data_IF_044050532933
#
_entry.id   IF_044050532933
#
_cell.length_a   1.000
_cell.length_b   1.000
_cell.length_c   1.000
_cell.angle_alpha   90.00
_cell.angle_beta   90.00
_cell.angle_gamma   90.00
#
_symmetry.space_group_name_H-M   'P 1'
#
loop_
_entity.id
_entity.type
_entity.pdbx_description
1 polymer ?
#
# COMPACT_ATOMS: atom_id res chain seq x y z
N UNK A 1 4.84 13.88 23.92
CA UNK A 1 5.38 14.12 24.79
C UNK A 1 4.39 13.85 25.68
N UNK A 2 3.27 14.73 25.47
CA UNK A 2 2.28 14.30 26.90
C UNK A 2 1.82 13.12 27.26
N UNK A 3 1.86 12.30 26.16
CA UNK A 3 1.30 10.68 26.12
C UNK A 3 2.71 10.16 26.50
N UNK A 4 3.72 9.97 26.12
CA UNK A 4 5.03 9.56 27.24
C UNK A 4 5.21 10.21 28.35
N UNK A 5 5.36 11.21 29.06
CA UNK A 5 5.15 11.55 30.54
C UNK A 5 4.12 11.02 31.10
N UNK A 6 3.04 10.87 30.64
CA UNK A 6 2.05 10.55 31.58
C UNK A 6 2.16 8.57 31.75
N UNK A 7 2.73 8.28 30.60
CA UNK A 7 3.21 6.39 30.83
C UNK A 7 4.37 6.41 31.33
N UNK A 8 5.07 7.26 32.11
CA UNK A 8 6.45 7.54 32.47
C UNK A 8 7.38 6.67 31.71
N UNK A 9 7.26 6.91 30.05
CA UNK A 9 7.99 6.44 29.17
C UNK A 9 9.12 7.60 28.85
N UNK A 10 10.35 7.06 28.30
CA UNK A 10 11.52 7.96 27.78
C UNK A 10 10.46 9.16 26.91
N UNK A 11 11.28 10.39 26.83
CA UNK A 11 10.56 11.30 25.57
C UNK A 11 11.20 11.06 24.41
N UNK A 12 10.19 10.91 23.54
CA UNK A 12 10.34 10.90 21.63
C UNK A 12 11.07 11.66 21.39
N UNK A 13 12.35 11.64 20.61
CA UNK A 13 13.07 12.33 19.96
C UNK A 13 12.03 12.94 18.57
N UNK A 14 11.91 13.98 17.79
CA UNK A 14 11.35 14.66 17.04
C UNK A 14 12.44 14.80 16.20
N UNK A 15 12.13 14.46 14.64
CA UNK A 15 12.83 15.02 13.62
C UNK A 15 11.68 15.15 12.51
N UNK A 16 12.31 16.63 12.20
CA UNK A 16 11.60 16.92 11.11
C UNK A 16 12.45 16.81 10.03
N UNK A 17 11.69 16.51 8.83
CA UNK A 17 12.45 16.20 8.11
C UNK A 17 12.55 17.46 6.60
N UNK A 18 13.69 17.75 6.06
CA UNK A 18 13.84 18.44 5.35
C UNK A 18 13.64 18.73 3.83
N UNK A 19 13.72 17.27 3.85
CA UNK A 19 14.27 16.84 2.00
C UNK A 19 13.75 15.67 2.02
N UNK A 20 13.02 14.86 0.60
CA UNK A 20 12.65 14.00 0.44
C UNK A 20 13.29 12.98 0.33
N UNK A 21 13.53 11.97 1.03
CA UNK A 21 14.65 10.69 1.34
C UNK A 21 15.13 10.57 2.64
N UNK A 22 14.92 11.43 3.71
CA UNK A 22 15.30 12.18 4.83
C UNK A 22 15.42 11.13 5.79
N UNK A 23 13.89 11.32 5.58
CA UNK A 23 13.44 9.64 6.59
C UNK A 23 13.76 8.48 6.26
N UNK A 24 13.77 8.04 5.09
CA UNK A 24 14.61 6.62 4.61
C UNK A 24 15.83 6.92 5.33
N UNK A 25 16.90 7.89 4.97
CA UNK A 25 18.02 7.70 5.15
C UNK A 25 18.16 7.52 6.74
N UNK A 26 17.44 8.20 7.71
CA UNK A 26 17.09 7.98 9.18
C UNK A 26 17.48 6.69 9.74
N UNK A 27 15.93 5.93 8.98
CA UNK A 27 15.60 4.38 9.38
C UNK A 27 17.04 3.38 9.24
N UNK A 28 17.60 3.90 7.64
CA UNK A 28 18.90 3.24 7.83
C UNK A 28 19.93 3.21 8.66
N UNK A 29 20.12 4.83 9.31
CA UNK A 29 21.12 4.76 10.40
C UNK A 29 20.67 3.51 11.70
N UNK A 30 19.18 3.92 12.45
CA UNK A 30 18.94 3.06 13.29
C UNK A 30 19.30 1.98 13.06
N UNK A 31 18.54 1.14 11.97
CA UNK A 31 18.78 0.29 11.82
C UNK A 31 19.93 -0.71 11.68
N UNK A 32 21.48 0.02 11.08
CA UNK A 32 22.38 0.17 11.12
C UNK A 32 23.23 0.03 12.24
N UNK A 33 22.37 0.70 13.53
CA UNK A 33 23.03 1.02 14.76
C UNK A 33 22.51 -0.60 15.76
N UNK A 34 21.31 -1.43 15.74
CA UNK A 34 21.68 -2.78 15.88
C UNK A 34 20.69 -2.39 17.03
N UNK A 35 19.89 -1.33 17.49
CA UNK A 35 19.88 -0.32 19.22
C UNK A 35 18.39 -0.88 18.84
N UNK A 36 17.49 -1.46 19.54
CA UNK A 36 16.14 -1.61 19.46
C UNK A 36 15.41 -0.09 19.06
N UNK A 37 14.55 0.29 18.39
CA UNK A 37 13.87 1.75 18.19
C UNK A 37 12.71 1.31 17.70
N UNK A 38 11.74 2.38 18.27
CA UNK A 38 10.65 2.38 17.12
C UNK A 38 10.42 3.76 16.77
N UNK A 39 9.93 3.88 15.28
CA UNK A 39 10.01 5.01 14.41
C UNK A 39 8.52 5.09 14.01
N UNK A 40 8.12 6.76 14.09
CA UNK A 40 6.60 6.96 13.84
C UNK A 40 6.97 7.86 12.89
N UNK A 41 6.24 7.39 11.94
CA UNK A 41 5.95 8.12 10.51
C UNK A 41 4.67 9.22 10.85
N UNK A 42 5.03 10.51 11.18
CA UNK A 42 4.02 11.26 11.17
C UNK A 42 3.95 12.29 10.21
N UNK A 43 3.25 11.77 9.11
CA UNK A 43 3.30 12.21 7.76
C UNK A 43 1.96 11.14 7.07
N UNK A 44 1.86 11.70 6.06
CA UNK A 44 1.36 10.46 4.57
C UNK A 44 2.07 9.74 4.57
N UNK A 45 1.08 8.65 3.57
CA UNK A 45 1.39 6.92 2.73
C UNK A 45 3.25 7.35 2.36
N UNK A 46 3.73 8.75 2.17
CA UNK A 46 5.21 8.83 1.46
C UNK A 46 6.27 8.38 2.43
N UNK A 47 6.02 9.49 3.72
CA UNK A 47 6.69 9.37 4.69
C UNK A 47 6.88 8.08 5.30
N UNK A 48 5.54 7.16 5.58
CA UNK A 48 5.73 5.63 5.92
C UNK A 48 6.32 4.85 4.56
N UNK A 49 6.37 5.35 3.52
CA UNK A 49 6.80 5.05 2.64
C UNK A 49 8.45 4.62 2.84
N UNK A 50 8.99 5.36 3.05
CA UNK A 50 10.34 6.08 3.10
C UNK A 50 10.97 5.78 4.38
N UNK A 51 10.41 5.40 5.81
CA UNK A 51 10.52 4.61 6.98
C UNK A 51 10.91 3.12 6.60
N UNK A 52 9.96 2.76 5.69
CA UNK A 52 9.44 1.46 5.65
C UNK A 52 10.77 0.76 4.73
N UNK A 53 11.01 1.44 3.50
CA UNK A 53 12.28 1.18 2.96
C UNK A 53 13.42 1.14 3.56
N UNK A 54 13.51 2.17 4.72
CA UNK A 54 14.53 2.05 5.36
C UNK A 54 15.12 1.29 6.38
N UNK A 55 13.99 0.72 7.02
CA UNK A 55 13.62 -0.13 7.84
C UNK A 55 13.44 -1.84 7.04
N UNK A 56 13.30 -2.03 6.34
CA UNK A 56 13.00 -3.40 5.74
C UNK A 56 14.20 -4.44 5.61
N UNK A 57 13.82 -5.48 6.64
CA UNK A 57 14.42 -6.38 6.82
C UNK A 57 15.50 -5.94 8.52
N UNK A 58 14.91 -5.23 8.76
CA UNK A 58 15.54 -4.89 9.72
C UNK A 58 14.79 -5.00 11.48
N UNK A 59 15.59 -6.32 11.94
CA UNK A 59 15.13 -7.22 13.24
C UNK A 59 14.99 -6.02 14.55
N UNK A 60 15.64 -5.09 14.58
CA UNK A 60 15.98 -3.87 15.68
C UNK A 60 15.14 -2.67 15.70
N UNK A 61 14.45 -2.66 14.16
CA UNK A 61 13.72 -1.29 14.31
C UNK A 61 11.80 -1.80 14.10
N UNK A 62 11.11 -0.89 14.72
CA UNK A 62 9.36 -1.21 14.78
C UNK A 62 9.21 0.34 14.05
N UNK A 63 8.36 0.25 12.81
CA UNK A 63 7.88 1.12 12.58
C UNK A 63 6.24 1.78 12.90
N UNK A 64 5.75 2.66 13.31
CA UNK A 64 4.14 2.75 13.43
C UNK A 64 3.93 3.92 12.06
N UNK A 65 2.75 4.67 12.19
CA UNK A 65 1.88 5.33 11.62
C UNK A 65 1.40 6.69 12.36
N UNK A 66 1.41 7.67 12.30
CA UNK A 66 0.44 8.77 12.76
C UNK A 66 0.18 9.15 11.42
N UNK A 67 -1.49 9.10 10.71
CA UNK A 67 -1.62 9.05 9.97
C UNK A 67 -1.95 10.55 9.55
N UNK A 68 -1.55 11.65 9.16
CA UNK A 68 -1.15 13.08 9.11
C UNK A 68 -1.52 13.67 7.30
N UNK A 69 -1.62 12.17 6.81
CA UNK A 69 -1.68 12.90 4.84
C UNK A 69 -3.39 12.91 4.72
N UNK A 70 -3.31 13.22 3.27
CA UNK A 70 -4.65 13.42 2.76
C UNK A 70 -5.07 11.96 2.10
N UNK A 71 -4.00 10.95 1.81
CA UNK A 71 -4.75 9.20 1.58
C UNK A 71 -4.62 8.22 3.05
N UNK A 72 -3.48 8.31 3.56
CA UNK A 72 -3.23 7.82 4.38
C UNK A 72 -3.84 5.81 4.34
N UNK A 73 -3.95 5.47 3.44
CA UNK A 73 -4.10 4.02 2.75
C UNK A 73 -3.55 3.40 3.94
N UNK A 74 -2.48 2.94 4.44
CA UNK A 74 -1.66 1.70 5.03
C UNK A 74 -2.50 2.10 6.61
N UNK A 75 -3.73 2.96 6.84
CA UNK A 75 -4.27 2.78 8.16
C UNK A 75 -5.26 2.45 7.98
N UNK A 76 -6.49 2.20 6.59
CA UNK A 76 -7.56 1.66 6.32
C UNK A 76 -7.52 0.22 6.16
N UNK A 77 -6.10 -0.57 6.23
CA UNK A 77 -6.43 -2.03 6.52
C UNK A 77 -6.71 -2.71 7.62
N UNK A 78 -6.76 -1.70 9.01
CA UNK A 78 -6.83 -1.93 10.08
C UNK A 78 -8.44 -1.61 10.46
N UNK A 79 -9.29 -2.04 9.85
CA UNK A 79 -10.31 -2.17 9.87
C UNK A 79 -11.14 -1.21 10.26
N UNK A 80 -12.93 -1.06 10.63
CA UNK A 80 -13.86 -0.26 10.68
C UNK A 80 -13.21 1.05 11.44
N UNK A 81 -12.60 0.60 12.69
CA UNK A 81 -11.94 1.92 13.45
C UNK A 81 -11.11 3.41 12.84
N UNK A 82 -10.87 2.74 11.78
CA UNK A 82 -10.24 3.42 10.60
C UNK A 82 -9.24 4.12 11.04
N UNK A 83 -8.54 5.58 10.76
CA UNK A 83 -7.67 6.29 11.61
C UNK A 83 -7.55 6.63 13.05
N UNK A 84 -8.67 6.60 13.93
CA UNK A 84 -9.01 6.47 15.18
C UNK A 84 -7.91 6.27 16.11
N UNK A 85 -7.65 4.86 16.26
CA UNK A 85 -6.50 4.36 17.10
C UNK A 85 -5.14 4.72 16.68
N UNK A 86 -4.48 5.40 15.41
CA UNK A 86 -3.71 5.60 15.18
C UNK A 86 -2.99 7.30 15.73
N UNK A 87 -4.40 7.57 16.03
CA UNK A 87 -4.16 9.18 16.44
C UNK A 87 -4.46 9.49 17.89
N UNK A 88 -4.51 8.33 18.55
CA UNK A 88 -4.61 8.05 20.34
C UNK A 88 -2.51 7.36 20.19
N UNK A 89 -2.08 8.73 20.82
CA UNK A 89 -0.51 8.77 20.98
C UNK A 89 0.02 7.89 22.02
N UNK A 90 -1.29 7.77 23.09
CA UNK A 90 -1.11 6.64 24.40
C UNK A 90 -1.08 5.36 23.62
N UNK A 91 -2.23 4.71 22.80
CA UNK A 91 -2.47 3.73 22.38
C UNK A 91 -1.29 3.23 21.32
N UNK A 92 -0.86 3.92 20.76
CA UNK A 92 0.76 4.14 19.63
C UNK A 92 1.50 3.59 20.51
N UNK A 93 2.63 4.67 21.85
CA UNK A 93 3.31 3.96 22.73
C UNK A 93 3.34 3.20 23.33
N UNK A 94 2.18 2.14 23.69
CA UNK A 94 1.73 1.15 23.89
C UNK A 94 1.58 -0.35 23.11
N UNK A 95 1.83 0.20 21.61
CA UNK A 95 1.29 -0.55 20.67
C UNK A 95 2.44 -1.79 20.33
N UNK A 96 2.50 -2.80 20.20
CA UNK A 96 2.96 -4.32 20.38
C UNK A 96 3.69 -4.49 18.97
N UNK A 97 5.20 -4.97 18.78
CA UNK A 97 5.74 -5.19 16.82
C UNK A 97 4.65 -6.23 16.66
N UNK A 98 4.51 -6.28 15.57
CA UNK A 98 3.73 -6.95 14.39
C UNK A 98 4.31 -7.49 13.27
N UNK A 99 5.13 -8.29 13.08
CA UNK A 99 5.84 -8.90 11.63
C UNK A 99 4.84 -8.67 10.53
N UNK A 100 5.10 -8.01 9.82
CA UNK A 100 4.32 -7.88 8.53
C UNK A 100 5.12 -8.22 6.78
N UNK A 101 4.86 -8.50 5.72
CA UNK A 101 5.26 -8.60 4.57
C UNK A 101 5.43 -7.17 4.31
N UNK A 102 6.31 -7.07 3.18
CA UNK A 102 6.82 -6.59 1.98
C UNK A 102 6.06 -6.64 0.52
N UNK A 103 6.38 -5.97 -0.13
CA UNK A 103 6.26 -5.79 -1.49
C UNK A 103 8.03 -5.55 -2.24
N UNK A 104 8.61 -6.09 -2.37
CA UNK A 104 10.19 -5.57 -3.24
C UNK A 104 9.91 -5.64 -4.78
N UNK A 105 9.83 -4.66 -5.23
CA UNK A 105 9.55 -4.43 -6.67
C UNK A 105 10.94 -3.51 -7.27
N UNK A 106 10.95 -3.77 -8.69
CA UNK A 106 11.75 -3.21 -9.55
C UNK A 106 11.54 -1.22 -9.36
N UNK A 107 10.82 -0.90 -8.31
CA UNK A 107 10.55 0.66 -8.24
C UNK A 107 11.06 0.79 -6.61
N UNK A 108 11.49 0.06 -5.65
CA UNK A 108 11.58 -0.37 -4.36
C UNK A 108 10.62 -1.14 -3.33
N UNK A 109 10.81 -0.50 -2.23
CA UNK A 109 10.66 -1.73 -1.39
C UNK A 109 8.81 -0.88 -1.14
N UNK A 110 7.45 -1.19 -1.09
CA UNK A 110 6.37 -1.06 -0.70
C UNK A 110 5.76 -1.78 0.71
N UNK A 111 4.57 -1.44 1.29
CA UNK A 111 4.10 -1.99 2.43
C UNK A 111 2.67 -2.30 1.97
N UNK A 112 2.00 -1.34 1.05
CA UNK A 112 0.76 -1.59 0.16
C UNK A 112 0.63 -2.15 -0.52
N UNK A 113 0.55 -1.51 -2.07
CA UNK A 113 0.29 -1.83 -3.17
C UNK A 113 1.34 -1.67 -4.26
N UNK A 114 1.74 -2.36 -5.29
CA UNK A 114 2.36 -1.80 -6.25
C UNK A 114 1.39 -1.66 -7.41
N UNK A 115 0.83 -1.16 -8.21
CA UNK A 115 0.04 -0.96 -9.38
C UNK A 115 0.82 -0.40 -10.80
N UNK A 116 0.08 -0.97 -11.77
CA UNK A 116 0.15 -0.37 -13.10
C UNK A 116 -0.57 -0.53 -14.38
N UNK A 117 -0.79 0.45 -15.13
CA UNK A 117 -1.42 1.46 -15.64
C UNK A 117 -2.70 2.30 -15.59
N UNK A 118 -3.75 2.29 -15.85
CA UNK A 118 -4.96 3.34 -15.82
C UNK A 118 -5.13 4.30 -14.21
N UNK A 119 -5.16 2.99 -13.16
CA UNK A 119 -4.74 3.49 -11.98
C UNK A 119 -3.50 4.66 -11.41
N UNK A 120 -2.28 3.95 -11.86
CA UNK A 120 -0.70 4.26 -11.26
C UNK A 120 -1.07 5.91 -12.53
N UNK A 121 -1.44 5.91 -13.63
CA UNK A 121 -1.76 7.20 -14.82
C UNK A 121 -2.39 7.85 -14.03
N UNK A 122 -3.61 7.77 -13.47
CA UNK A 122 -4.20 8.74 -12.54
C UNK A 122 -3.61 9.05 -11.78
N UNK A 123 -2.47 8.49 -10.64
CA UNK A 123 -1.29 9.10 -9.45
C UNK A 123 -0.39 9.57 -10.27
N UNK A 124 0.01 9.63 -11.32
CA UNK A 124 1.03 10.12 -12.24
C UNK A 124 0.81 11.52 -12.53
N UNK A 125 -0.55 11.61 -12.45
CA UNK A 125 -1.31 13.27 -13.58
C UNK A 125 -1.32 13.71 -12.11
N UNK A 126 -1.52 13.69 -11.18
CA UNK A 126 -2.14 14.31 -10.15
C UNK A 126 -0.86 15.90 -9.31
N UNK A 127 0.13 15.13 -9.95
CA UNK A 127 1.02 16.77 -9.31
C UNK A 127 1.29 17.92 -10.26
N UNK A 128 1.01 17.26 -11.72
CA UNK A 128 0.37 17.97 -12.92
C UNK A 128 -0.64 19.29 -12.31
N UNK A 129 -1.62 18.62 -12.32
CA UNK A 129 -3.15 19.16 -11.76
C UNK A 129 -2.50 19.81 -11.06
N UNK A 130 -1.86 19.75 -9.43
CA UNK A 130 -2.07 20.68 -8.43
C UNK A 130 -1.46 21.74 -8.57
N UNK A 131 -0.40 21.73 -9.60
CA UNK A 131 0.05 22.85 -9.79
C UNK A 131 -0.80 24.42 -11.16
N UNK A 132 -1.54 23.57 -11.21
CA UNK A 132 -2.85 24.87 -11.75
C UNK A 132 -3.56 25.43 -10.55
N UNK A 133 -3.42 26.75 -10.72
CA UNK A 133 -4.31 28.00 -9.91
C UNK A 133 -5.54 27.42 -9.56
N UNK A 134 -6.03 27.42 -8.08
CA UNK A 134 -7.27 26.81 -8.19
C UNK A 134 -7.81 25.18 -7.81
N UNK A 135 -6.74 24.47 -8.63
CA UNK A 135 -6.76 23.40 -8.70
C UNK A 135 -5.99 22.76 -7.36
N UNK A 136 -7.00 22.97 -6.20
CA UNK A 136 -6.47 21.76 -4.85
C UNK A 136 -7.25 20.37 -4.85
N UNK A 137 -6.41 19.63 -4.05
CA UNK A 137 -6.90 18.48 -3.53
C UNK A 137 -7.63 17.84 -4.56
N UNK A 138 -9.05 17.41 -4.16
CA UNK A 138 -10.64 16.89 -5.14
C UNK A 138 -10.49 17.00 -6.69
N UNK A 139 -9.78 18.67 -6.81
CA UNK A 139 -10.49 19.02 -8.37
C UNK A 139 -8.59 18.17 -9.16
N UNK A 140 -7.72 18.43 -8.36
CA UNK A 140 -6.72 17.89 -9.07
C UNK A 140 -6.76 16.61 -9.52
N UNK A 141 -7.41 15.81 -8.35
CA UNK A 141 -7.59 14.17 -8.41
C UNK A 141 -8.71 14.26 -9.57
N UNK A 142 -9.69 14.89 -9.73
CA UNK A 142 -10.83 14.81 -10.86
C UNK A 142 -10.08 14.75 -11.84
N UNK A 143 -9.30 16.07 -12.10
CA UNK A 143 -8.79 15.85 -13.81
C UNK A 143 -8.27 14.87 -14.02
N UNK A 144 -7.43 14.77 -13.19
CA UNK A 144 -6.72 13.25 -13.35
C UNK A 144 -7.07 11.99 -13.74
N UNK A 145 -8.13 12.02 -13.16
CA UNK A 145 -9.03 10.79 -13.73
C UNK A 145 -9.65 10.61 -14.64
N UNK A 146 -10.00 12.32 -15.57
CA UNK A 146 -10.73 12.73 -16.40
C UNK A 146 -9.61 12.42 -17.56
N UNK A 147 -8.51 12.75 -17.45
CA UNK A 147 -7.12 12.84 -18.29
C UNK A 147 -6.82 11.28 -18.57
N UNK A 148 -6.67 10.70 -17.50
CA UNK A 148 -6.62 9.05 -17.77
C UNK A 148 -7.83 8.50 -18.27
N UNK A 149 -9.04 8.73 -18.31
CA UNK A 149 -9.97 8.23 -18.77
C UNK A 149 -9.78 8.58 -20.65
N UNK A 150 -9.60 9.94 -20.66
CA UNK A 150 -9.33 10.38 -22.43
C UNK A 150 -8.17 9.91 -23.30
N UNK A 151 -7.30 9.04 -22.41
CA UNK A 151 -5.90 8.13 -23.01
C UNK A 151 -6.16 6.62 -23.13
N UNK A 152 -5.13 6.07 -24.14
CA UNK A 152 -5.53 4.76 -24.40
C UNK A 152 -5.38 4.09 -23.37
N UNK A 153 -6.68 3.13 -23.76
CA UNK A 153 -6.96 1.71 -22.43
C UNK A 153 -5.76 0.33 -23.17
N UNK A 154 -4.82 -0.11 -22.08
CA UNK A 154 -4.48 -1.19 -22.28
C UNK A 154 -3.27 -1.04 -23.01
N UNK A 155 -2.22 -1.80 -22.70
CA UNK A 155 -1.05 -2.50 -22.80
C UNK A 155 -0.77 -3.68 -23.28
N UNK A 156 -0.04 -4.48 -24.08
CA UNK A 156 -0.06 -5.73 -24.43
C UNK A 156 1.18 -5.72 -23.44
N UNK A 157 1.18 -6.97 -22.94
CA UNK A 157 1.80 -7.44 -21.50
C UNK A 157 1.56 -8.88 -21.52
N UNK A 158 3.30 -9.53 -21.44
CA UNK A 158 3.30 -10.66 -21.11
C UNK A 158 4.00 -10.32 -19.42
N UNK A 159 2.88 -11.45 -18.94
CA UNK A 159 2.85 -11.48 -17.64
C UNK A 159 3.26 -12.81 -16.47
N UNK A 160 4.04 -12.75 -15.94
CA UNK A 160 4.56 -14.12 -15.54
C UNK A 160 4.27 -14.31 -13.92
N UNK A 161 3.21 -14.94 -13.33
CA UNK A 161 3.11 -15.03 -12.18
C UNK A 161 3.37 -16.37 -11.80
N UNK A 162 4.19 -16.58 -10.78
CA UNK A 162 5.17 -17.30 -10.11
C UNK A 162 5.39 -18.19 -11.12
N UNK A 163 6.25 -17.63 -12.26
CA UNK A 163 6.68 -18.31 -13.36
C UNK A 163 6.15 -18.77 -14.29
N UNK A 164 4.61 -18.97 -13.81
CA UNK A 164 3.38 -18.97 -15.14
C UNK A 164 3.08 -17.92 -16.23
N UNK A 165 3.67 -18.29 -17.49
CA UNK A 165 3.18 -16.83 -18.19
C UNK A 165 2.42 -16.46 -19.12
N UNK A 166 1.56 -15.66 -18.88
CA UNK A 166 0.45 -15.07 -19.97
C UNK A 166 0.53 -14.31 -20.48
N UNK A 167 0.10 -14.14 -21.81
CA UNK A 167 0.75 -12.57 -22.55
C UNK A 167 -1.29 -12.38 -22.77
N UNK A 168 -1.47 -11.12 -22.61
CA UNK A 168 -2.62 -10.67 -23.10
C UNK A 168 -2.66 -8.88 -23.05
N UNK A 169 -3.97 -8.85 -23.13
CA UNK A 169 -4.26 -7.14 -23.22
C UNK A 169 -4.72 -6.01 -21.66
N UNK A 170 -4.14 -5.53 -20.93
CA UNK A 170 -4.35 -5.13 -19.95
C UNK A 170 -4.53 -3.34 -19.87
N UNK A 171 -5.72 -3.13 -18.49
CA UNK A 171 -5.92 -2.10 -18.96
C UNK A 171 -5.20 -1.46 -17.08
N UNK A 172 -4.86 -2.57 -16.19
CA UNK A 172 -4.59 -2.05 -15.01
C UNK A 172 -4.16 -3.07 -14.31
N UNK A 173 -2.80 -3.07 -13.60
CA UNK A 173 -2.94 -4.34 -12.80
C UNK A 173 -2.62 -3.57 -11.45
N UNK A 174 -2.91 -4.43 -10.20
CA UNK A 174 -2.76 -4.45 -9.21
C UNK A 174 -2.18 -5.49 -8.41
N UNK A 175 -1.15 -5.03 -7.46
CA UNK A 175 -0.12 -6.12 -6.77
C UNK A 175 -0.16 -6.24 -5.60
N UNK A 176 -0.73 -6.54 -4.95
CA UNK A 176 -1.47 -6.40 -3.05
C UNK A 176 -0.81 -6.89 -2.05
N UNK A 177 0.19 -6.49 -1.20
CA UNK A 177 0.17 -7.00 0.02
C UNK A 177 -0.52 -6.43 0.90
N UNK A 178 -1.36 -5.04 0.99
CA UNK A 178 -2.91 -4.40 1.57
C UNK A 178 -3.43 -4.44 0.52
N UNK A 179 -4.47 -3.75 0.99
CA UNK A 179 -6.15 -3.94 0.04
C UNK A 179 -6.27 -2.48 -0.12
N UNK A 180 -5.56 -1.25 -0.24
CA UNK A 180 -6.32 0.27 -0.09
C UNK A 180 -5.12 1.35 -0.44
N UNK A 181 -5.65 1.57 -1.58
CA UNK A 181 -4.54 2.60 -2.24
C UNK A 181 -5.47 3.86 -2.58
N UNK A 182 -4.59 5.13 -3.25
CA UNK A 182 -5.23 5.93 -4.10
C UNK A 182 -6.15 6.85 -3.15
N UNK A 183 -6.03 6.69 -1.69
CA UNK A 183 -7.01 7.62 -1.34
C UNK A 183 -8.52 6.79 -0.61
N UNK A 184 -8.68 5.70 -0.36
CA UNK A 184 -9.09 4.82 0.04
C UNK A 184 -9.68 4.13 -1.29
N UNK A 185 -9.31 3.58 -2.69
CA UNK A 185 -10.10 2.29 -3.30
C UNK A 185 -9.25 1.07 -2.66
N UNK A 186 -10.26 0.23 -2.46
CA UNK A 186 -9.97 -0.95 -2.09
C UNK A 186 -9.55 -2.20 -3.06
N UNK A 187 -8.49 -2.41 -3.82
CA UNK A 187 -8.26 -2.98 -5.08
C UNK A 187 -8.24 -4.81 -4.34
N UNK A 188 -7.59 -4.79 -2.87
CA UNK A 188 -7.92 -6.49 -2.38
C UNK A 188 -8.99 -6.16 -1.00
N UNK A 189 -9.67 -6.27 -1.04
CA UNK A 189 -10.38 -6.28 0.54
C UNK A 189 -10.42 -6.97 1.09
N UNK A 190 -10.03 -8.45 0.79
CA UNK A 190 -8.97 -9.77 1.36
C UNK A 190 -7.63 -10.12 1.56
N UNK A 191 -6.88 -9.05 0.76
CA UNK A 191 -5.76 -8.84 1.33
C UNK A 191 -4.92 -9.52 3.03
N UNK A 192 -4.11 -9.92 3.34
CA UNK A 192 -3.33 -10.35 3.93
C UNK A 192 -2.08 -9.71 4.51
N UNK A 193 -1.64 -9.33 5.07
CA UNK A 193 -0.02 -8.45 4.86
C UNK A 193 0.53 -9.38 5.95
N UNK A 194 0.65 -10.86 6.26
CA UNK A 194 1.76 -11.37 7.05
C UNK A 194 1.21 -13.47 6.45
N UNK A 195 0.73 -13.41 5.24
CA UNK A 195 0.42 -14.70 4.80
C UNK A 195 1.44 -14.77 3.75
N UNK A 196 2.84 -14.27 3.56
CA UNK A 196 3.51 -14.63 2.32
C UNK A 196 3.17 -14.40 1.14
N UNK A 197 1.52 -13.76 0.88
CA UNK A 197 1.69 -13.58 -0.30
C UNK A 197 1.09 -12.32 -0.97
N UNK A 198 1.33 -12.22 -2.20
CA UNK A 198 -0.04 -10.89 -3.26
C UNK A 198 -1.07 -10.78 -3.64
N UNK A 199 -1.41 -10.36 -3.20
CA UNK A 199 -3.20 -10.61 -4.41
C UNK A 199 -3.16 -9.79 -5.59
N UNK A 200 -2.53 -10.38 -6.72
CA UNK A 200 -2.76 -10.03 -7.73
C UNK A 200 -3.73 -9.71 -8.77
N UNK A 201 -4.72 -8.37 -8.84
CA UNK A 201 -5.66 -8.20 -9.83
C UNK A 201 -5.48 -7.39 -11.55
N UNK A 202 -5.40 -8.45 -12.33
CA UNK A 202 -5.16 -8.07 -13.79
C UNK A 202 -6.90 -7.79 -14.30
N UNK A 203 -6.96 -6.44 -14.94
CA UNK A 203 -7.80 -5.77 -15.72
C UNK A 203 -8.11 -5.67 -17.13
N UNK A 204 -8.55 -6.05 -17.92
CA UNK A 204 -8.56 -6.80 -19.23
C UNK A 204 -9.50 -5.15 -20.05
N UNK A 205 -9.22 -4.60 -20.77
CA UNK A 205 -9.60 -3.53 -21.04
C UNK A 205 -11.25 -3.52 -21.04
N UNK A 206 -11.92 -2.30 -20.87
CA UNK A 206 -13.26 -2.37 -20.94
C UNK A 206 -13.51 -0.86 -21.47
N UNK A 207 -14.54 -1.00 -21.81
CA UNK A 207 -15.29 0.45 -22.54
C UNK A 207 -15.46 1.69 -21.55
N UNK A 208 -15.05 2.97 -21.79
CA UNK A 208 -15.11 4.12 -20.72
C UNK A 208 -16.29 4.07 -19.82
N UNK A 209 -18.02 3.57 -20.51
CA UNK A 209 -18.95 3.49 -19.74
C UNK A 209 -18.94 2.49 -18.56
N UNK A 210 -18.24 1.60 -19.11
CA UNK A 210 -18.11 0.49 -18.33
C UNK A 210 -17.44 0.85 -16.76
N UNK A 211 -15.98 1.22 -17.25
CA UNK A 211 -15.14 1.63 -15.93
C UNK A 211 -16.01 2.88 -14.99
N UNK A 212 -16.51 3.49 -15.74
CA UNK A 212 -17.66 4.73 -14.94
C UNK A 212 -18.78 4.03 -13.97
N UNK A 213 -19.31 3.28 -14.88
CA UNK A 213 -20.15 2.04 -14.03
C UNK A 213 -19.71 1.06 -12.95
N UNK A 214 -18.55 1.15 -13.07
CA UNK A 214 -18.36 -0.40 -11.55
C UNK A 214 -17.49 0.42 -10.87
N UNK A 215 -16.91 1.97 -11.21
CA UNK A 215 -15.78 2.82 -10.01
C UNK A 215 -16.14 2.70 -8.82
N UNK A 216 -17.48 2.94 -8.38
CA UNK A 216 -17.67 2.93 -7.33
C UNK A 216 -17.70 1.48 -6.50
N UNK A 217 -18.55 0.67 -7.20
CA UNK A 217 -17.77 -0.70 -6.29
C UNK A 217 -17.01 -1.27 -6.76
N UNK A 218 -16.14 -1.39 -7.51
CA UNK A 218 -14.45 -0.88 -7.41
C UNK A 218 -13.48 -0.14 -5.63
N UNK A 219 -14.12 0.82 -5.69
CA UNK A 219 -13.42 1.59 -4.64
C UNK A 219 -13.95 1.03 -3.68
N UNK A 220 -15.09 0.22 -3.31
CA UNK A 220 -15.71 -0.32 -2.21
C UNK A 220 -15.52 -1.43 -1.94
N UNK A 221 -14.66 -2.06 -2.62
CA UNK A 221 -14.19 -3.83 -2.89
C UNK A 221 -15.07 -4.35 -3.55
N UNK A 222 -16.51 -3.95 -4.04
CA UNK A 222 -17.42 -4.98 -4.06
C UNK A 222 -17.46 -5.86 -4.96
N UNK A 223 -16.06 -5.58 -6.09
CA UNK A 223 -15.71 -6.76 -6.80
C UNK A 223 -15.45 -7.90 -6.60
N UNK A 224 -15.38 -8.13 -4.82
CA UNK A 224 -14.95 -9.92 -4.67
C UNK A 224 -15.89 -9.68 -3.50
N UNK A 225 -16.29 -11.26 -3.63
CA UNK A 225 -17.14 -12.00 -2.51
C UNK A 225 -16.70 -12.43 -1.61
N UNK A 226 -15.58 -12.93 -1.93
CA UNK A 226 -14.42 -13.34 -1.08
C UNK A 226 -12.76 -13.30 -1.48
N UNK A 227 -12.04 -14.02 -0.23
CA UNK A 227 -10.76 -13.86 -0.97
C UNK A 227 -9.87 -14.51 -2.44
N UNK A 228 -10.80 -15.74 -2.49
CA UNK A 228 -10.47 -16.12 -4.06
C UNK A 228 -11.64 -15.91 -5.05
N UNK A 229 -12.99 -15.21 -4.63
CA UNK A 229 -14.20 -15.12 -5.79
C UNK A 229 -14.46 -13.73 -6.06
N UNK A 230 -13.95 -13.48 -7.38
CA UNK A 230 -14.57 -12.26 -7.68
C UNK A 230 -16.39 -12.37 -8.33
N UNK A 231 -16.71 -11.47 -8.14
CA UNK A 231 -18.38 -11.14 -8.07
C UNK A 231 -18.35 -11.37 -9.73
N UNK A 232 -19.75 -12.04 -10.35
CA UNK A 232 -20.09 -12.40 -11.55
C UNK A 232 -20.02 -11.59 -12.33
N UNK A 233 -20.27 -9.98 -12.24
CA UNK A 233 -20.56 -8.70 -12.61
C UNK A 233 -18.69 -8.52 -13.52
N UNK A 234 -17.82 -9.16 -12.73
CA UNK A 234 -16.19 -8.69 -12.78
C UNK A 234 -15.79 -9.20 -13.43
N UNK A 235 -16.09 -10.60 -13.63
CA UNK A 235 -15.44 -12.03 -14.34
C UNK A 235 -15.06 -11.96 -15.41
N UNK A 236 -15.72 -11.19 -16.11
CA UNK A 236 -15.79 -11.35 -17.56
C UNK A 236 -13.99 -10.45 -18.54
N UNK A 237 -13.85 -9.54 -17.20
CA UNK A 237 -12.83 -8.59 -17.63
C UNK A 237 -11.60 -8.46 -16.37
N UNK A 238 -11.61 -9.34 -15.10
CA UNK A 238 -11.40 -9.51 -14.03
C UNK A 238 -10.24 -10.38 -13.71
N UNK A 239 -9.43 -10.51 -13.19
CA UNK A 239 -8.99 -11.84 -12.73
C UNK A 239 -8.32 -11.70 -11.46
N UNK A 240 -7.96 -12.92 -10.54
CA UNK A 240 -7.47 -12.57 -9.21
C UNK A 240 -6.24 -13.62 -9.29
N UNK A 241 -5.06 -13.66 -8.68
CA UNK A 241 -4.48 -14.62 -8.41
C UNK A 241 -3.70 -14.06 -7.00
N UNK A 242 -3.30 -15.11 -6.32
CA UNK A 242 -2.73 -15.37 -5.46
C UNK A 242 -1.30 -15.96 -5.36
N UNK A 243 -0.01 -15.18 -5.19
CA UNK A 243 1.32 -15.69 -5.82
C UNK A 243 1.92 -14.93 -4.99
N UNK A 244 3.64 -15.42 -5.25
CA UNK A 244 4.94 -14.71 -4.30
C UNK A 244 5.50 -13.88 -5.46
N UNK A 245 5.12 -13.77 -6.28
CA UNK A 245 5.61 -13.10 -7.61
C UNK A 245 5.46 -12.59 -8.74
N UNK A 246 5.49 -11.67 -9.11
CA UNK A 246 4.63 -11.72 -10.74
C UNK A 246 6.02 -10.77 -11.72
N UNK A 247 6.00 -10.76 -12.46
CA UNK A 247 7.11 -9.91 -13.69
C UNK A 247 6.21 -9.63 -15.05
N UNK A 248 5.87 -8.40 -14.93
CA UNK A 248 5.28 -7.84 -16.39
C UNK A 248 6.08 -7.33 -17.16
N UNK A 249 6.00 -7.62 -18.49
CA UNK A 249 7.02 -6.71 -19.67
C UNK A 249 6.33 -6.34 -20.36
N UNK A 250 6.49 -5.21 -20.82
CA UNK A 250 5.70 -4.37 -21.59
C UNK A 250 5.71 -4.67 -23.76
N UNK A 251 4.99 -5.25 -23.97
CA UNK A 251 5.46 -5.55 -25.86
C UNK A 251 5.01 -4.66 -26.64
N UNK A 252 4.12 -3.72 -26.41
CA UNK A 252 3.81 -2.80 -27.45
C UNK A 252 4.71 -1.17 -27.48
N UNK A 253 5.73 -1.86 -27.16
CA UNK A 253 6.46 -0.26 -27.23
C UNK A 253 6.29 1.00 -26.66
N UNK A 254 5.28 1.06 -25.78
CA UNK A 254 4.80 2.28 -25.25
C UNK A 254 4.97 2.01 -23.54
N UNK A 255 5.43 2.38 -22.55
CA UNK A 255 6.08 2.43 -21.32
C UNK A 255 4.74 2.70 -20.50
N UNK A 256 4.69 1.73 -19.47
CA UNK A 256 3.05 1.89 -18.82
C UNK A 256 3.49 2.52 -17.26
N UNK A 257 2.43 3.63 -17.23
CA UNK A 257 3.03 3.79 -15.73
C UNK A 257 3.16 3.13 -14.65
N UNK A 258 3.46 2.99 -13.77
CA UNK A 258 3.74 2.24 -12.83
C UNK A 258 3.67 2.83 -11.23
N UNK A 259 3.21 2.38 -9.91
CA UNK A 259 3.38 3.13 -8.88
C UNK A 259 3.94 2.01 -7.43
N UNK A 260 4.65 2.63 -6.74
CA UNK A 260 4.74 1.83 -5.47
C UNK A 260 4.09 2.84 -4.14
N UNK A 261 3.05 2.38 -3.20
CA UNK A 261 3.02 3.27 -2.47
C UNK A 261 2.21 4.87 -2.40
N UNK A 262 2.38 5.19 -3.92
CA UNK A 262 2.03 6.67 -4.71
C UNK A 262 3.14 7.44 -5.11
N UNK A 263 4.61 6.52 -5.28
CA UNK A 263 5.42 6.69 -6.22
C UNK A 263 5.39 6.18 -7.47
N UNK A 264 5.47 7.03 -8.60
CA UNK A 264 5.31 6.88 -9.77
C UNK A 264 6.26 6.91 -10.78
N UNK A 265 6.81 5.86 -11.89
CA UNK A 265 7.27 6.17 -12.75
C UNK A 265 7.09 5.17 -13.75
N UNK A 266 7.37 5.69 -15.18
CA UNK A 266 7.16 4.98 -16.58
C UNK A 266 8.13 3.88 -16.66
N UNK A 267 8.02 2.66 -16.86
CA UNK A 267 8.42 1.48 -17.19
C UNK A 267 8.43 0.50 -18.25
N UNK A 268 9.11 -0.36 -18.64
CA UNK A 268 9.37 -1.35 -20.17
C UNK A 268 8.65 -2.05 -19.20
N UNK A 269 9.41 -2.48 -17.94
CA UNK A 269 8.85 -3.55 -16.97
C UNK A 269 8.92 -3.54 -15.91
N UNK A 270 8.42 -4.37 -15.34
CA UNK A 270 7.55 -4.14 -13.60
C UNK A 270 7.86 -5.96 -12.96
N UNK A 271 8.77 -5.42 -12.05
CA UNK A 271 9.25 -7.28 -11.61
C UNK A 271 8.38 -6.93 -9.80
N UNK A 272 7.46 -7.63 -9.23
CA UNK A 272 7.50 -7.58 -7.92
C UNK A 272 7.12 -9.13 -7.20
N UNK A 273 8.25 -8.95 -6.02
CA UNK A 273 7.97 -10.05 -5.19
C UNK A 273 7.02 -9.83 -3.63
N UNK A 274 6.94 -10.75 -2.56
CA UNK A 274 6.84 -10.83 -1.80
C UNK A 274 7.98 -11.21 -0.70
N UNK A 275 8.27 -9.97 0.39
CA UNK A 275 9.43 -10.04 1.33
C UNK A 275 8.96 -10.56 2.31
N UNK A 276 8.33 -11.88 2.67
CA UNK A 276 7.88 -12.66 3.71
C UNK A 276 8.57 -11.63 5.36
N UNK A 277 7.42 -11.87 5.86
CA UNK A 277 7.53 -11.01 7.60
C UNK A 277 9.08 -10.09 7.86
N UNK A 278 9.15 -9.19 6.70
CA UNK A 278 10.18 -8.22 6.64
C UNK A 278 10.39 -7.06 7.35
N UNK A 279 9.22 -6.65 8.04
CA UNK A 279 9.15 -5.28 8.97
C UNK A 279 8.31 -5.75 10.11
N UNK A 280 9.02 -5.20 11.00
CA UNK A 280 7.56 -4.84 12.28
C UNK A 280 7.04 -3.89 12.35
N UNK A 281 5.98 -3.57 12.67
CA UNK A 281 5.01 -2.57 12.53
C UNK A 281 4.51 -2.45 13.73
N UNK A 282 4.09 -1.13 14.57
CA UNK A 282 3.40 -0.69 15.30
C UNK A 282 1.99 -0.89 15.27
N UNK A 283 1.22 -1.62 15.60
CA UNK A 283 -0.23 -1.29 15.76
C UNK A 283 -0.69 -1.27 17.12
N UNK A 284 -0.99 0.19 17.12
CA UNK A 284 -2.24 0.38 18.85
C UNK A 284 -3.42 -0.14 18.40
N UNK A 285 -4.11 -0.97 19.94
CA UNK A 285 -4.85 -1.30 20.18
C UNK A 285 -6.05 -0.35 20.12
N UNK A 286 -7.41 -0.57 19.45
CA UNK A 286 -7.59 -2.14 19.18
C UNK A 286 -7.28 -2.28 17.66
N UNK A 287 -6.37 -1.98 16.75
CA UNK A 287 -6.36 -2.46 15.37
C UNK A 287 -5.33 -3.75 15.54
N UNK A 288 -5.20 -3.99 16.51
CA UNK A 288 -4.38 -5.50 16.79
C UNK A 288 -5.39 -6.41 15.95
N UNK A 289 -7.15 -6.30 16.06
CA UNK A 289 -8.12 -7.46 15.90
C UNK A 289 -8.34 -7.15 14.59
N UNK A 290 -7.86 -7.02 13.15
CA UNK A 290 -8.33 -6.72 11.83
C UNK A 290 -8.19 -8.12 11.57
N UNK A 291 -8.28 -8.80 10.34
CA UNK A 291 -8.57 -9.61 9.31
C UNK A 291 -7.01 -9.86 8.56
N UNK A 292 -6.31 -8.14 8.74
CA UNK A 292 -5.73 -8.13 7.44
C UNK A 292 -4.23 -8.59 8.38
N UNK A 293 -4.05 -9.00 9.30
CA UNK A 293 -2.74 -9.42 10.16
C UNK A 293 -3.28 -10.96 11.11
N UNK A 294 -3.14 -12.45 10.20
CA UNK A 294 -3.45 -13.49 10.91
C UNK A 294 -2.80 -13.49 12.20
N UNK A 295 -1.63 -13.46 11.72
CA UNK A 295 -0.39 -13.92 13.14
C UNK A 295 -0.97 -12.94 14.48
N UNK A 296 -1.84 -12.33 14.55
CA UNK A 296 -1.93 -11.66 15.45
C UNK A 296 -3.04 -12.19 16.71
N UNK A 297 -3.47 -13.25 16.29
CA UNK A 297 -4.16 -13.75 17.05
C UNK A 297 -3.10 -15.03 17.93
N UNK A 298 -2.74 -15.18 17.87
CA UNK A 298 -1.32 -16.29 18.77
C UNK A 298 -0.86 -15.47 18.98
N UNK A 299 -0.69 -13.79 19.76
CA UNK A 299 0.28 -13.00 21.06
C UNK A 299 0.56 -13.73 22.05
N UNK A 300 1.39 -14.37 22.61
CA UNK A 300 1.50 -14.39 23.53
C UNK A 300 1.12 -13.87 25.31
N UNK A 301 0.62 -12.31 24.78
CA UNK A 301 0.53 -12.13 25.56
C UNK A 301 -0.95 -12.32 26.46
N UNK A 302 -1.58 -12.89 25.57
CA UNK A 302 -3.72 -13.60 26.72
C UNK A 302 -3.28 -14.99 27.54
N UNK A 303 -1.46 -15.25 27.75
CA UNK A 303 -1.55 -16.35 28.63
C UNK A 303 -0.94 -15.99 29.73
N UNK A 304 -1.03 -15.01 30.06
CA UNK A 304 -0.65 -14.49 31.40
C UNK A 304 -1.74 -13.76 32.13
N UNK A 305 -3.12 -13.94 31.65
CA UNK A 305 -4.56 -13.60 31.85
C UNK A 305 -5.05 -14.89 32.00
N UNK A 306 -5.13 -16.06 33.31
CA UNK A 306 -5.51 -16.14 34.17
C UNK A 306 -4.65 -16.88 35.59
#
# INVERSE_FOLDING_TARGET
QAAARQLQLPQPQIVVTQYAGQAREAARQYAASGTPVALYACGGDGTLNELVQGAAGSANVAVGCVPCGSGNDYVRNFGAAGQAPFLDFAAQLQAQPCRVDLLQTSLGIGIDICAAGLDAQVAYGIPKFRRLPGCGGTAAYTLSILQAMLSRFGHKLRVAIDGKENTGTYMMAAICNGGYYGGGYQAAPYAAMDDGLLDIVLVKPISRIQVAGILAKYKAGRHMQDADTIVPEFRSFMTLYRARSVEMQVLDNRPIIATIDGECAPVMELKAEVLPSALNVLLPRPACGSAVIRGLYECPMQAKAK
#
